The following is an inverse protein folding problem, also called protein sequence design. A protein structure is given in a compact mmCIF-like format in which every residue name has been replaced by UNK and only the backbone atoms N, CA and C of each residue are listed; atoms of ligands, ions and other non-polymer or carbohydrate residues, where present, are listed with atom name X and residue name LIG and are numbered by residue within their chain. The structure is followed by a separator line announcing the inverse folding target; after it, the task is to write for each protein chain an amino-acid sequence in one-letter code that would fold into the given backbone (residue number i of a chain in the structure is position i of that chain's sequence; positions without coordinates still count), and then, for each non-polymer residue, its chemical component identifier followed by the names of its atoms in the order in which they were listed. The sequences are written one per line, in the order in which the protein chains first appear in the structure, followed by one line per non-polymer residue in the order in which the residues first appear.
data_IF_103777737146
#
_entry.id   IF_103777737146
#
_cell.length_a   1.000
_cell.length_b   1.000
_cell.length_c   1.000
_cell.angle_alpha   90.00
_cell.angle_beta   90.00
_cell.angle_gamma   90.00
#
_symmetry.space_group_name_H-M   'P 1'
#
loop_
_entity.id
_entity.type
_entity.pdbx_description
1 polymer ?
#
# COMPACT_ATOMS: atom_id res chain seq x y z
N UNK A 1 38.58 -17.49 25.26
CA UNK A 1 37.08 -17.39 25.31
C UNK A 1 36.83 -16.95 23.99
N UNK A 2 36.02 -18.05 23.41
CA UNK A 2 35.76 -18.11 21.63
C UNK A 2 34.41 -18.11 21.28
N UNK A 3 33.58 -17.11 20.77
CA UNK A 3 32.66 -17.06 20.14
C UNK A 3 32.68 -16.50 18.83
N UNK A 4 32.24 -17.30 17.89
CA UNK A 4 31.79 -16.88 16.45
C UNK A 4 30.75 -17.08 16.24
N UNK A 5 29.60 -16.51 15.86
CA UNK A 5 28.28 -16.54 15.75
C UNK A 5 27.96 -15.66 14.28
N UNK A 6 27.70 -16.72 12.80
CA UNK A 6 27.73 -15.83 11.70
C UNK A 6 25.53 -15.92 11.75
N UNK A 7 25.21 -14.47 11.12
CA UNK A 7 24.09 -14.77 10.72
C UNK A 7 23.66 -14.03 9.24
N UNK A 8 23.99 -14.90 7.87
CA UNK A 8 22.94 -15.27 7.52
C UNK A 8 21.44 -14.47 6.78
N UNK A 9 22.03 -13.89 4.91
CA UNK A 9 21.18 -13.44 4.75
C UNK A 9 19.69 -14.16 4.32
N UNK A 10 18.50 -13.72 3.86
CA UNK A 10 17.63 -14.00 3.39
C UNK A 10 16.95 -13.21 2.30
N UNK A 11 17.42 -13.64 0.90
CA UNK A 11 16.46 -13.60 -0.02
C UNK A 11 15.29 -13.90 0.01
N UNK A 12 14.08 -13.03 0.00
CA UNK A 12 12.06 -13.60 -0.04
C UNK A 12 12.02 -13.30 -1.89
N UNK A 13 11.53 -14.66 -1.93
CA UNK A 13 10.46 -15.00 -2.92
C UNK A 13 9.49 -15.31 -2.67
N UNK A 14 8.73 -14.66 -3.66
CA UNK A 14 7.12 -14.48 -3.32
C UNK A 14 6.90 -15.04 -4.79
N UNK A 15 5.70 -16.72 -3.83
CA UNK A 15 5.37 -17.57 -4.53
C UNK A 15 3.57 -17.71 -4.93
N UNK A 16 2.76 -17.29 -5.91
CA UNK A 16 1.46 -17.24 -5.77
C UNK A 16 1.23 -18.07 -6.82
N UNK A 17 0.49 -19.01 -6.02
CA UNK A 17 -0.03 -20.83 -7.07
C UNK A 17 -1.59 -20.30 -7.47
N UNK A 18 -2.32 -20.09 -8.77
CA UNK A 18 -3.56 -20.01 -8.80
C UNK A 18 -3.63 -21.19 -9.98
N UNK A 19 -4.80 -22.00 -9.93
CA UNK A 19 -4.96 -23.47 -10.70
C UNK A 19 -6.13 -23.13 -11.35
N UNK A 20 -6.00 -23.31 -12.63
CA UNK A 20 -7.05 -23.17 -13.73
C UNK A 20 -7.03 -23.37 -14.91
N UNK A 21 -7.19 -24.12 -16.00
CA UNK A 21 -6.97 -24.65 -17.03
C UNK A 21 -7.30 -23.89 -18.65
N UNK A 22 -6.55 -23.59 -19.25
CA UNK A 22 -6.75 -23.94 -20.75
C UNK A 22 -7.05 -23.18 -21.67
N UNK A 23 -6.31 -21.67 -21.93
CA UNK A 23 -6.51 -20.89 -22.84
C UNK A 23 -5.11 -20.29 -23.88
N UNK A 24 -5.06 -20.15 -25.14
CA UNK A 24 -4.05 -20.09 -26.01
C UNK A 24 -3.35 -19.05 -25.79
N UNK A 25 -1.50 -19.19 -25.66
CA UNK A 25 -0.89 -18.12 -25.24
C UNK A 25 -0.37 -17.18 -26.35
N UNK A 26 -1.48 -16.55 -27.78
CA UNK A 26 -0.94 -16.27 -29.05
C UNK A 26 -1.45 -14.65 -29.25
N UNK A 27 -1.98 -14.07 -27.75
CA UNK A 27 -2.31 -12.64 -28.21
C UNK A 27 -2.15 -11.14 -26.99
N UNK A 28 -1.21 -12.03 -25.89
CA UNK A 28 -1.19 -11.22 -24.25
C UNK A 28 0.25 -10.31 -24.21
N UNK A 29 1.35 -9.58 -25.13
CA UNK A 29 2.43 -9.55 -24.90
C UNK A 29 1.93 -8.01 -24.72
N UNK A 30 0.93 -7.16 -24.42
CA UNK A 30 1.25 -5.95 -24.29
C UNK A 30 1.20 -6.13 -22.12
N UNK A 31 2.73 -6.17 -22.16
CA UNK A 31 3.68 -6.61 -21.08
C UNK A 31 3.22 -5.74 -19.94
N UNK A 32 2.14 -6.02 -18.71
CA UNK A 32 1.85 -5.73 -17.46
C UNK A 32 3.15 -6.20 -16.46
N UNK A 33 3.46 -4.74 -16.66
CA UNK A 33 5.50 -5.48 -15.63
C UNK A 33 5.06 -4.89 -13.96
N UNK A 34 5.76 -4.98 -12.89
CA UNK A 34 5.18 -4.63 -12.01
C UNK A 34 4.10 -5.06 -10.95
N UNK A 35 3.71 -4.13 -9.96
CA UNK A 35 2.52 -4.63 -8.75
C UNK A 35 1.43 -5.44 -9.35
N UNK A 36 0.93 -4.33 -10.48
CA UNK A 36 -0.67 -4.91 -11.06
C UNK A 36 -0.62 -5.74 -11.97
N UNK A 37 0.85 -6.60 -12.21
CA UNK A 37 0.65 -7.61 -13.05
C UNK A 37 -0.06 -9.15 -12.06
N UNK A 38 -0.17 -8.59 -11.28
CA UNK A 38 -0.88 -9.52 -9.84
C UNK A 38 -2.28 -8.77 -10.51
N UNK A 39 -3.44 -9.51 -10.89
CA UNK A 39 -5.27 -9.57 -11.06
C UNK A 39 -5.46 -8.78 -9.53
N UNK A 40 -6.35 -7.76 -9.82
CA UNK A 40 -7.26 -7.01 -8.60
C UNK A 40 -5.47 -6.53 -8.03
N UNK A 41 -4.96 -6.13 -8.19
CA UNK A 41 -4.20 -5.15 -7.43
C UNK A 41 -4.16 -3.96 -8.87
N UNK A 42 -4.87 -2.51 -7.41
CA UNK A 42 -4.38 -1.31 -8.52
C UNK A 42 -3.24 -0.74 -7.87
N UNK A 43 -2.41 0.45 -8.55
CA UNK A 43 -1.98 1.20 -8.07
C UNK A 43 -2.12 2.83 -8.12
N UNK A 44 -2.18 3.86 -7.32
CA UNK A 44 -2.61 5.61 -7.72
C UNK A 44 -1.50 5.81 -6.56
N UNK A 45 -1.28 7.30 -7.54
CA UNK A 45 0.21 7.95 -6.93
C UNK A 45 -0.86 9.49 -6.88
N UNK A 46 -0.52 9.89 -5.53
CA UNK A 46 -0.81 12.22 -5.46
C UNK A 46 0.48 12.48 -5.21
N UNK A 47 1.42 13.07 -6.13
CA UNK A 47 2.40 13.98 -5.89
C UNK A 47 1.88 15.55 -5.92
N UNK A 48 2.88 16.46 -4.71
CA UNK A 48 2.73 17.41 -4.43
C UNK A 48 3.44 18.06 -5.15
N UNK A 49 3.05 19.05 -6.64
CA UNK A 49 3.98 19.88 -6.82
C UNK A 49 4.87 20.70 -6.17
N UNK A 50 4.74 21.42 -5.08
CA UNK A 50 5.55 22.30 -4.34
C UNK A 50 6.50 21.67 -3.18
N UNK A 51 6.51 20.51 -3.72
CA UNK A 51 7.51 20.06 -2.32
C UNK A 51 7.65 18.17 -3.33
N UNK A 52 9.03 17.83 -3.27
CA UNK A 52 8.89 16.34 -3.79
C UNK A 52 8.16 15.53 -2.48
N UNK A 53 7.39 14.87 -2.45
CA UNK A 53 6.63 14.12 -1.65
C UNK A 53 5.38 13.99 -2.12
N UNK A 54 4.12 13.27 -1.57
CA UNK A 54 3.10 12.66 -1.69
C UNK A 54 2.56 11.53 -1.50
N UNK A 55 1.86 11.05 -1.85
CA UNK A 55 1.02 9.56 -1.32
C UNK A 55 1.41 8.88 -2.27
N UNK A 56 1.19 7.30 -2.35
CA UNK A 56 1.23 6.01 -2.68
C UNK A 56 0.14 5.18 -2.33
N UNK A 57 -1.06 4.16 -3.02
CA UNK A 57 -1.86 3.64 -2.50
C UNK A 57 -1.91 2.67 -3.55
N UNK A 58 -1.98 1.46 -2.98
CA UNK A 58 -2.28 0.08 -3.61
C UNK A 58 -3.55 -0.02 -2.99
N UNK A 59 -4.78 -0.62 -3.99
CA UNK A 59 -6.00 -0.97 -3.89
C UNK A 59 -6.26 -2.36 -4.32
N UNK A 60 -6.75 -2.80 -3.12
CA UNK A 60 -7.01 -4.59 -3.08
C UNK A 60 -8.38 -4.15 -3.20
N UNK A 61 -9.25 -3.81 -4.27
CA UNK A 61 -10.82 -4.02 -3.94
C UNK A 61 -11.68 -5.08 -3.46
N UNK A 62 -11.27 -6.06 -3.90
CA UNK A 62 -11.84 -7.39 -3.41
C UNK A 62 -11.73 -8.02 -1.92
N UNK A 63 -10.74 -7.14 -1.24
CA UNK A 63 -10.08 -7.74 -0.02
C UNK A 63 -8.45 -8.42 -0.50
N UNK A 64 -7.67 -8.15 0.11
CA UNK A 64 -6.47 -9.38 0.21
C UNK A 64 -5.65 -9.44 1.28
N UNK A 65 -5.79 -10.86 1.36
CA UNK A 65 -4.82 -11.19 2.58
C UNK A 65 -3.71 -10.66 2.54
N UNK A 66 -3.08 -10.48 3.80
CA UNK A 66 -1.92 -9.44 4.54
C UNK A 66 -1.57 -9.80 5.48
N UNK A 67 -0.14 -9.39 5.60
CA UNK A 67 0.59 -8.94 6.99
C UNK A 67 1.92 -8.04 7.32
N UNK A 68 2.53 -8.25 7.54
CA UNK A 68 3.55 -6.66 8.37
C UNK A 68 4.65 -7.25 8.71
N UNK A 69 5.93 -6.41 8.10
CA UNK A 69 6.92 -6.78 9.12
C UNK A 69 7.58 -5.42 9.56
N UNK A 70 7.97 -5.00 10.46
CA UNK A 70 8.54 -3.56 10.94
C UNK A 70 9.52 -3.52 10.92
N UNK A 71 10.63 -3.10 10.39
CA UNK A 71 12.24 -3.51 10.51
C UNK A 71 13.01 -2.43 10.89
N UNK A 72 12.53 -1.74 11.02
CA UNK A 72 12.96 0.17 11.11
C UNK A 72 13.07 0.17 12.55
N UNK A 73 13.94 1.38 13.22
CA UNK A 73 14.31 1.59 14.56
C UNK A 73 12.80 2.55 14.92
N UNK A 74 12.58 3.77 13.63
CA UNK A 74 11.80 4.26 14.18
C UNK A 74 10.15 5.04 13.13
N UNK A 75 9.52 3.63 13.31
CA UNK A 75 8.31 3.22 11.90
C UNK A 75 7.67 4.24 12.62
N UNK A 76 7.08 4.78 11.22
CA UNK A 76 5.31 5.60 11.29
C UNK A 76 4.78 4.36 10.70
N UNK A 77 3.00 4.36 11.44
CA UNK A 77 2.66 3.22 11.00
C UNK A 77 1.23 3.53 11.58
N UNK A 78 0.26 3.00 10.58
CA UNK A 78 -1.51 2.59 11.30
C UNK A 78 -1.70 1.52 10.60
N UNK A 79 -2.56 0.88 11.88
CA UNK A 79 -3.52 -0.14 11.52
C UNK A 79 -2.35 -1.27 11.41
N UNK A 80 -1.06 -1.97 11.30
CA UNK A 80 -0.17 -2.92 11.08
C UNK A 80 -0.68 -3.76 12.61
N UNK A 81 -1.01 -3.25 13.72
CA UNK A 81 -1.31 -4.54 15.01
C UNK A 81 -2.50 -5.02 14.64
N UNK A 82 -3.39 -4.42 13.85
CA UNK A 82 -4.48 -5.61 12.96
C UNK A 82 -4.34 -7.00 11.86
N UNK A 83 -3.04 -6.48 11.79
CA UNK A 83 -2.33 -7.52 10.51
C UNK A 83 -1.38 -8.91 11.44
N UNK A 84 -1.26 -8.86 12.76
CA UNK A 84 -0.92 -10.12 13.28
C UNK A 84 -2.00 -11.67 13.34
N UNK A 85 -1.42 -12.59 12.72
CA UNK A 85 -2.42 -13.75 12.07
C UNK A 85 -3.24 -13.77 13.05
N UNK A 86 -3.08 -13.51 14.61
CA UNK A 86 -4.35 -13.99 15.78
C UNK A 86 -4.92 -13.02 15.75
N UNK A 87 -5.24 -12.01 14.76
CA UNK A 87 -6.86 -11.44 14.80
C UNK A 87 -7.80 -11.36 13.57
N UNK A 88 -8.89 -11.44 13.92
CA UNK A 88 -9.69 -11.57 13.38
C UNK A 88 -10.31 -10.96 11.49
N UNK A 89 -9.36 -9.88 11.29
CA UNK A 89 -9.29 -9.03 10.21
C UNK A 89 -8.34 -9.47 9.21
N UNK A 90 -8.64 -10.50 8.52
CA UNK A 90 -7.62 -11.62 7.61
C UNK A 90 -7.53 -10.43 6.14
N UNK A 91 -8.30 -9.40 5.66
CA UNK A 91 -8.06 -8.82 4.88
C UNK A 91 -8.23 -7.31 4.39
N UNK A 92 -7.57 -6.85 4.04
CA UNK A 92 -6.80 -5.17 3.53
C UNK A 92 -7.51 -4.56 2.40
N UNK A 93 -7.96 -3.83 2.23
CA UNK A 93 -8.45 -2.65 1.24
C UNK A 93 -7.91 -1.92 0.63
N UNK A 94 -6.59 -1.67 1.00
CA UNK A 94 -5.46 -0.76 0.69
C UNK A 94 -4.61 -0.74 1.80
N UNK A 95 -3.37 -0.16 1.38
CA UNK A 95 -1.88 -0.27 1.49
C UNK A 95 -1.30 1.60 0.96
N UNK A 96 -1.17 1.98 2.25
CA UNK A 96 -1.33 3.42 2.28
C UNK A 96 0.38 3.89 2.05
N UNK A 97 1.18 4.30 1.06
CA UNK A 97 2.49 5.00 1.43
C UNK A 97 2.87 6.22 1.21
N UNK A 98 3.10 7.15 2.32
CA UNK A 98 3.41 8.70 2.54
C UNK A 98 4.21 9.05 2.82
N UNK A 99 4.77 10.13 2.13
CA UNK A 99 5.66 11.32 2.98
C UNK A 99 5.06 11.54 4.13
N UNK A 100 6.22 12.79 4.50
CA UNK A 100 5.28 13.82 5.49
C UNK A 100 5.84 13.34 6.78
N UNK A 101 6.53 12.14 7.22
CA UNK A 101 6.55 11.49 8.46
C UNK A 101 5.05 11.36 8.92
N UNK A 102 5.36 11.47 10.73
CA UNK A 102 3.97 10.83 10.75
C UNK A 102 2.85 12.09 10.58
N UNK A 103 3.00 12.97 10.07
CA UNK A 103 1.95 13.83 9.35
C UNK A 103 1.08 13.12 8.60
N UNK A 104 1.82 12.38 7.43
CA UNK A 104 1.59 11.54 6.19
C UNK A 104 0.48 10.63 6.28
N UNK A 105 0.20 9.84 7.80
CA UNK A 105 -0.78 8.90 7.92
C UNK A 105 -1.68 9.50 8.14
N UNK A 106 -2.27 10.65 7.81
CA UNK A 106 -3.45 11.58 8.12
C UNK A 106 -3.87 10.66 6.18
N UNK A 107 -3.19 11.10 5.62
CA UNK A 107 -3.44 9.91 3.58
C UNK A 107 -4.19 9.06 4.23
N UNK A 108 -4.31 7.82 4.95
CA UNK A 108 -5.15 7.00 5.42
C UNK A 108 -6.26 7.42 5.37
N UNK A 109 -6.69 8.46 5.73
CA UNK A 109 -7.93 8.78 6.18
C UNK A 109 -8.90 9.11 4.79
N UNK A 110 -8.20 9.79 4.27
CA UNK A 110 -8.77 10.02 2.12
C UNK A 110 -9.08 8.71 1.99
N UNK A 111 -7.97 7.38 1.69
CA UNK A 111 -8.22 6.58 1.76
C UNK A 111 -9.58 5.39 1.88
N UNK A 112 -9.67 5.37 3.42
CA UNK A 112 -10.75 5.44 4.22
C UNK A 112 -12.02 6.01 3.35
N UNK A 113 -12.44 7.17 3.59
CA UNK A 113 -13.04 7.94 2.56
C UNK A 113 -13.78 7.48 1.21
N UNK A 114 -12.48 7.21 0.57
CA UNK A 114 -12.84 6.84 -0.64
C UNK A 114 -13.29 5.50 -0.51
N UNK A 115 -12.69 4.53 -0.40
CA UNK A 115 -13.02 3.01 0.00
C UNK A 115 -14.84 3.05 0.34
N UNK A 116 -15.22 4.00 1.56
CA UNK A 116 -16.49 4.18 2.06
C UNK A 116 -17.57 4.51 1.06
N UNK A 117 -16.97 5.38 0.25
CA UNK A 117 -17.80 6.00 -0.98
C UNK A 117 -17.91 5.18 -2.02
N UNK A 118 -17.10 3.92 -2.04
CA UNK A 118 -17.25 2.68 -3.17
C UNK A 118 -18.14 1.52 -2.39
N UNK A 119 -18.39 1.65 -1.52
CA UNK A 119 -19.00 0.57 -0.71
C UNK A 119 -17.68 -0.52 -0.48
N UNK A 120 -16.57 -0.14 -0.02
CA UNK A 120 -15.65 -1.27 -0.20
C UNK A 120 -15.10 -1.22 1.18
N UNK A 121 -15.15 -2.68 1.92
CA UNK A 121 -14.33 -2.49 3.34
C UNK A 121 -14.84 -3.47 3.49
N UNK A 122 -14.61 -4.58 4.85
CA UNK A 122 -14.84 -5.48 5.96
C UNK A 122 -16.23 -5.52 6.84
N UNK A 123 -17.21 -5.94 6.48
CA UNK A 123 -18.32 -6.05 6.75
C UNK A 123 -18.98 -6.58 8.12
N UNK A 124 -18.86 -5.04 9.02
CA UNK A 124 -19.19 -5.90 10.11
C UNK A 124 -20.52 -5.72 10.51
N UNK A 125 -20.95 -5.76 11.72
CA UNK A 125 -22.86 -5.95 12.12
C UNK A 125 -23.57 -4.59 11.80
N UNK A 126 -22.71 -3.69 12.19
CA UNK A 126 -23.68 -2.11 11.99
C UNK A 126 -22.97 -1.47 10.42
N UNK A 127 -21.81 -1.48 10.32
CA UNK A 127 -21.14 -0.54 8.71
C UNK A 127 -19.74 -1.67 8.19
N UNK A 128 -19.83 -0.84 6.92
CA UNK A 128 -18.58 -1.81 5.87
C UNK A 128 -17.56 -0.61 6.94
N UNK A 129 -16.53 -0.94 6.96
CA UNK A 129 -15.33 -0.45 7.35
C UNK A 129 -14.33 -0.72 6.66
N UNK A 130 -13.44 0.09 5.81
CA UNK A 130 -12.44 -0.26 4.91
C UNK A 130 -11.21 -0.23 5.99
N UNK A 131 -10.48 -1.39 5.77
CA UNK A 131 -9.02 -1.33 6.30
C UNK A 131 -7.72 -1.03 5.76
N UNK A 132 -6.93 0.06 6.07
CA UNK A 132 -6.23 0.58 5.40
C UNK A 132 -4.84 0.95 6.01
N UNK A 133 -3.61 -0.53 6.18
CA UNK A 133 -3.15 -0.01 7.04
C UNK A 133 -2.03 1.38 5.96
N UNK A 134 -1.36 1.84 7.11
CA UNK A 134 0.07 2.71 6.37
C UNK A 134 1.43 2.79 6.78
N UNK A 135 2.35 3.07 6.11
CA UNK A 135 3.34 3.34 6.49
C UNK A 135 4.22 4.64 6.25
N UNK A 136 4.80 5.60 6.61
CA UNK A 136 5.59 6.70 6.54
C UNK A 136 6.77 6.58 6.26
N UNK A 137 7.33 7.43 5.34
CA UNK A 137 8.72 7.86 5.31
C UNK A 137 9.25 9.26 5.84
N UNK A 138 10.40 9.68 6.35
CA UNK A 138 10.85 10.95 6.22
C UNK A 138 11.23 11.73 5.36
N UNK A 139 10.57 12.91 5.13
CA UNK A 139 10.76 13.54 3.71
C UNK A 139 10.68 15.13 4.23
N UNK A 140 10.44 15.40 5.04
CA UNK A 140 10.46 16.95 5.82
C UNK A 140 11.95 17.85 5.87
N UNK A 141 12.78 17.04 5.60
CA UNK A 141 14.15 17.84 5.33
C UNK A 141 14.20 18.39 3.72
N UNK A 142 13.15 18.26 2.49
CA UNK A 142 13.42 18.90 1.16
C UNK A 142 12.30 19.56 1.20
N UNK A 143 12.59 20.88 1.30
CA UNK A 143 11.75 22.32 0.47
C UNK A 143 11.27 22.44 1.98
N UNK A 144 9.74 23.11 1.63
CA UNK A 144 9.01 23.25 3.27
C UNK A 144 8.50 22.32 3.85
N UNK A 145 8.42 22.16 4.82
CA UNK A 145 8.08 21.42 6.01
C UNK A 145 6.59 21.13 6.17
N UNK A 146 5.83 22.19 6.09
CA UNK A 146 4.64 22.90 6.36
C UNK A 146 4.00 22.08 5.06
N UNK A 147 4.94 21.89 3.89
CA UNK A 147 3.84 21.07 2.65
C UNK A 147 3.85 19.68 3.15
N UNK A 148 2.86 19.01 3.32
CA UNK A 148 2.70 17.62 3.48
C UNK A 148 1.81 16.62 2.64
N UNK A 149 1.59 15.76 2.85
CA UNK A 149 0.30 14.85 2.26
C UNK A 149 -0.58 15.12 3.40
N UNK A 150 -2.46 14.94 3.15
CA UNK A 150 -3.03 15.15 3.92
C UNK A 150 -4.30 13.84 3.28
N UNK A 151 -5.57 14.33 4.40
CA UNK A 151 -6.61 13.26 3.58
C UNK A 151 -6.86 13.10 2.31
N UNK A 152 -6.83 14.66 1.80
CA UNK A 152 -7.33 14.79 0.41
C UNK A 152 -6.30 14.51 -1.05
N UNK A 153 -4.88 14.27 -0.19
CA UNK A 153 -3.75 13.30 -1.14
C UNK A 153 -4.03 11.94 -1.18
N UNK A 154 -4.25 11.28 0.09
CA UNK A 154 -4.85 9.99 -0.14
C UNK A 154 -6.05 9.68 -0.75
N UNK A 155 -7.16 10.46 -0.50
CA UNK A 155 -8.38 10.54 -1.75
C UNK A 155 -7.71 10.20 -3.15
N UNK A 156 -7.30 11.25 -3.47
CA UNK A 156 -7.11 11.75 -5.03
C UNK A 156 -5.79 10.58 -5.22
N UNK A 157 -4.76 10.11 -4.68
CA UNK A 157 -3.87 8.75 -5.10
C UNK A 157 -5.24 7.51 -5.00
N UNK A 158 -5.79 7.19 -4.45
CA UNK A 158 -7.01 6.19 -4.38
C UNK A 158 -7.87 6.11 -5.57
N UNK A 159 -8.38 7.56 -6.02
CA UNK A 159 -9.26 8.08 -6.89
C UNK A 159 -8.30 7.76 -8.33
N UNK A 160 -6.94 7.96 -8.13
CA UNK A 160 -6.11 7.24 -9.64
C UNK A 160 -5.56 6.54 -9.69
N UNK A 161 -6.01 5.28 -8.65
CA UNK A 161 -5.44 4.28 -8.74
C UNK A 161 -6.06 2.96 -9.80
N UNK A 162 -4.95 2.34 -10.57
CA UNK A 162 -5.68 1.65 -12.20
C UNK A 162 -4.49 0.59 -12.23
N UNK A 163 -4.86 -0.38 -12.88
CA UNK A 163 -3.85 -1.82 -12.83
C UNK A 163 -3.38 -1.85 -14.24
N UNK A 164 -3.24 -0.69 -14.75
CA UNK A 164 -2.29 -0.76 -16.53
C UNK A 164 -1.24 0.40 -15.86
N UNK A 165 -0.31 0.37 -16.55
CA UNK A 165 1.15 0.88 -16.27
C UNK A 165 1.48 1.50 -14.89
N UNK A 166 1.99 1.17 -14.37
CA UNK A 166 2.43 1.90 -12.79
C UNK A 166 3.26 2.98 -13.51
N UNK A 167 3.08 3.95 -12.75
CA UNK A 167 4.34 5.12 -13.21
C UNK A 167 5.40 4.65 -11.79
N UNK A 168 6.44 5.06 -12.63
CA UNK A 168 7.75 4.97 -11.92
C UNK A 168 8.97 6.05 -11.68
N UNK A 169 9.79 6.54 -10.44
CA UNK A 169 10.37 7.75 -10.12
C UNK A 169 10.06 8.30 -9.20
N UNK A 170 10.06 9.78 -9.06
CA UNK A 170 9.51 10.72 -8.32
C UNK A 170 8.11 10.80 -8.19
N UNK A 171 7.62 10.35 -8.01
CA UNK A 171 5.99 10.06 -8.13
C UNK A 171 5.51 9.26 -6.93
N UNK A 172 4.18 9.70 -5.91
CA UNK A 172 3.93 9.54 -5.33
C UNK A 172 4.54 10.23 -3.96
#
# INVERSE_FOLDING_TARGET
MTIAAARAGAVICVAVAAAGAGASLENATMTTRGLTAVAGIEVGHHTLAARPTGCTVVLTRGGATAAVDVRGASPGTRETALLDPVNSIQQVHAIVLSGGSAFGLAAADGVMRYLDEQGIGYRTRTARVPIVPAAILYDLGVGDPAIRPDAECGYRAARAARSDGIHEGSVG
#
